data_IF_054431196058
#
_entry.id   IF_054431196058
#
_cell.length_a   1.000
_cell.length_b   1.000
_cell.length_c   1.000
_cell.angle_alpha   90.00
_cell.angle_beta   90.00
_cell.angle_gamma   90.00
#
_symmetry.space_group_name_H-M   'P 1'
#
loop_
_entity.id
_entity.type
_entity.pdbx_description
1 polymer ?
#
# COMPACT_ATOMS: atom_id res chain seq x y z
N UNK A 1 -4.89 31.83 -24.13
CA UNK A 1 -3.81 31.77 -25.17
C UNK A 1 -2.66 31.66 -24.93
N UNK A 2 -2.06 30.47 -25.14
CA UNK A 2 -0.34 30.14 -25.29
C UNK A 2 0.20 30.95 -25.99
N UNK A 3 1.06 31.48 -25.01
CA UNK A 3 1.99 32.47 -25.81
C UNK A 3 3.40 31.86 -25.92
N UNK A 4 3.49 31.21 -27.32
CA UNK A 4 4.67 30.71 -28.03
C UNK A 4 4.92 28.69 -28.17
N UNK A 5 5.11 28.45 -28.86
CA UNK A 5 5.35 27.00 -29.23
C UNK A 5 6.35 26.65 -28.42
N UNK A 6 7.59 27.35 -27.49
CA UNK A 6 8.18 27.33 -27.01
C UNK A 6 7.89 26.60 -25.32
N UNK A 7 6.79 27.09 -25.36
CA UNK A 7 6.34 26.61 -23.63
C UNK A 7 5.59 25.42 -23.90
N UNK A 8 4.94 25.26 -25.20
CA UNK A 8 4.01 23.78 -25.29
C UNK A 8 5.22 22.81 -25.80
N UNK A 9 6.74 23.43 -26.63
CA UNK A 9 7.82 22.41 -26.52
C UNK A 9 8.27 21.64 -25.24
N UNK A 10 8.28 22.74 -24.13
CA UNK A 10 8.47 22.70 -22.73
C UNK A 10 7.71 20.87 -22.16
N UNK A 11 6.52 21.39 -22.48
CA UNK A 11 5.36 20.12 -22.11
C UNK A 11 5.79 18.74 -22.53
N UNK A 12 6.22 18.71 -24.28
CA UNK A 12 6.18 17.63 -25.14
C UNK A 12 7.55 16.71 -24.56
N UNK A 13 8.38 17.74 -24.12
CA UNK A 13 9.90 16.98 -23.92
C UNK A 13 10.20 16.79 -22.78
N UNK A 14 8.78 16.15 -21.97
CA UNK A 14 8.46 16.08 -20.72
C UNK A 14 8.53 13.95 -20.79
N UNK A 15 9.83 13.49 -19.94
CA UNK A 15 10.07 12.24 -19.70
C UNK A 15 8.56 12.11 -18.62
N UNK A 16 7.70 11.98 -18.71
CA UNK A 16 6.47 11.78 -17.73
C UNK A 16 6.72 10.50 -17.08
N UNK A 17 7.80 9.62 -17.49
CA UNK A 17 8.03 8.30 -16.63
C UNK A 17 8.97 8.22 -15.51
N UNK A 18 10.00 9.44 -15.90
CA UNK A 18 11.37 9.75 -14.90
C UNK A 18 10.38 11.26 -13.76
N UNK A 19 9.32 11.25 -13.87
CA UNK A 19 8.80 12.34 -13.31
C UNK A 19 7.80 11.46 -12.15
N UNK A 20 7.13 10.90 -12.60
CA UNK A 20 6.32 9.43 -11.74
C UNK A 20 7.61 9.02 -10.88
N UNK A 21 8.47 8.17 -11.77
CA UNK A 21 9.59 7.36 -10.67
C UNK A 21 9.93 8.20 -9.42
N UNK A 22 10.22 9.90 -9.97
CA UNK A 22 10.76 10.70 -9.12
C UNK A 22 9.34 10.62 -7.73
N UNK A 23 7.92 10.91 -7.89
CA UNK A 23 7.37 11.01 -7.52
C UNK A 23 7.19 10.28 -6.25
N UNK A 24 7.02 8.60 -7.11
CA UNK A 24 6.63 7.27 -6.16
C UNK A 24 7.63 6.74 -5.21
N UNK A 25 9.17 7.42 -5.99
CA UNK A 25 10.20 6.58 -4.86
C UNK A 25 10.02 7.79 -3.64
N UNK A 26 9.72 9.32 -3.61
CA UNK A 26 9.40 10.33 -2.96
C UNK A 26 7.99 9.60 -1.52
N UNK A 27 7.93 8.32 -2.15
CA UNK A 27 5.91 8.09 -1.13
C UNK A 27 6.29 6.53 -0.84
N UNK A 28 7.20 6.16 -0.71
CA UNK A 28 7.49 4.61 -0.42
C UNK A 28 6.46 4.75 1.24
N UNK A 29 7.22 5.04 1.83
CA UNK A 29 6.28 4.77 3.37
C UNK A 29 5.14 5.09 3.40
N UNK A 30 4.36 5.97 2.52
CA UNK A 30 3.41 6.19 2.13
C UNK A 30 2.51 4.84 1.79
N UNK A 31 2.37 4.46 0.81
CA UNK A 31 2.88 3.07 -0.10
C UNK A 31 2.72 2.02 1.11
N UNK A 32 3.29 1.74 2.06
CA UNK A 32 3.39 0.74 3.10
C UNK A 32 2.85 1.02 4.04
N UNK A 33 2.71 2.79 4.39
CA UNK A 33 1.52 3.03 5.88
C UNK A 33 -0.48 2.67 4.98
N UNK A 34 -0.40 2.41 3.48
CA UNK A 34 -1.57 2.68 3.14
C UNK A 34 -1.76 1.30 2.87
N UNK A 35 -0.68 0.29 2.57
CA UNK A 35 -1.08 -1.34 2.68
C UNK A 35 -1.14 -2.03 4.06
N UNK A 36 -0.38 -1.33 5.38
CA UNK A 36 -0.47 -1.62 6.60
C UNK A 36 -1.96 -0.68 6.98
N UNK A 37 -2.73 0.05 6.89
CA UNK A 37 -3.41 0.55 6.92
C UNK A 37 -5.05 -0.69 6.46
N UNK A 38 -4.74 -0.98 5.73
CA UNK A 38 -6.19 -2.13 5.25
C UNK A 38 -5.79 -3.05 6.05
N UNK A 39 -4.57 -3.76 6.13
CA UNK A 39 -4.62 -5.13 6.04
C UNK A 39 -5.28 -5.01 7.65
N UNK A 40 -4.54 -3.52 8.83
CA UNK A 40 -5.46 -3.42 10.21
C UNK A 40 -6.90 -3.32 9.84
N UNK A 41 -7.08 -2.72 9.26
CA UNK A 41 -8.88 -3.13 8.61
C UNK A 41 -9.62 -4.68 7.92
N UNK A 42 -8.54 -5.38 7.91
CA UNK A 42 -8.42 -6.73 7.73
C UNK A 42 -8.71 -7.16 5.95
N UNK A 43 -8.47 -6.17 5.29
CA UNK A 43 -8.58 -5.99 3.69
C UNK A 43 -7.18 -6.03 3.09
N UNK A 44 -7.15 -7.25 1.84
CA UNK A 44 -5.95 -7.47 1.33
C UNK A 44 -5.98 -6.69 0.31
N UNK A 45 -5.02 -7.10 -0.47
CA UNK A 45 -4.62 -6.36 -2.01
C UNK A 45 -5.46 -6.82 -2.86
N UNK A 46 -6.34 -7.76 -3.07
CA UNK A 46 -7.68 -8.08 -3.88
C UNK A 46 -8.64 -7.10 -3.31
N UNK A 47 -8.97 -6.17 -2.11
CA UNK A 47 -10.09 -5.61 -2.01
C UNK A 47 -11.00 -6.85 -1.01
N UNK A 48 -10.24 -7.75 -0.89
CA UNK A 48 -11.15 -9.26 0.12
C UNK A 48 -10.75 -8.67 1.45
N UNK A 49 -11.84 -9.02 2.17
CA UNK A 49 -11.63 -8.99 3.59
C UNK A 49 -11.73 -10.41 4.52
N UNK A 50 -10.47 -10.37 4.87
CA UNK A 50 -9.56 -11.30 5.76
C UNK A 50 -10.71 -12.35 7.23
N UNK A 51 -11.36 -12.90 6.93
CA UNK A 51 -12.05 -13.61 7.41
C UNK A 51 -11.28 -14.82 8.75
N UNK A 52 -10.42 -15.45 7.73
CA UNK A 52 -10.03 -16.57 8.23
C UNK A 52 -8.67 -16.65 9.10
N UNK A 53 -7.78 -17.44 9.87
CA UNK A 53 -6.95 -17.66 10.22
C UNK A 53 -6.52 -18.90 10.63
N UNK A 54 -5.58 -19.83 10.12
CA UNK A 54 -5.68 -21.16 10.05
C UNK A 54 -7.11 -21.97 9.48
N UNK A 55 -7.32 -21.78 8.89
CA UNK A 55 -8.84 -21.76 8.18
C UNK A 55 -9.90 -22.04 9.08
N UNK A 56 -9.83 -21.18 9.81
CA UNK A 56 -11.22 -20.53 10.51
C UNK A 56 -11.39 -19.33 10.83
N UNK A 57 -12.63 -18.42 11.73
CA UNK A 57 -12.78 -17.56 12.02
C UNK A 57 -11.96 -17.65 13.17
N UNK A 58 -11.56 -16.26 14.02
CA UNK A 58 -11.13 -16.11 15.48
C UNK A 58 -11.56 -17.01 16.26
N UNK A 59 -11.09 -18.07 17.12
CA UNK A 59 -11.24 -18.68 18.07
C UNK A 59 -11.87 -18.31 19.19
N UNK A 60 -12.78 -18.53 20.00
CA UNK A 60 -13.24 -18.20 20.84
C UNK A 60 -12.75 -17.92 21.83
N UNK A 61 -11.90 -17.97 22.21
CA UNK A 61 -10.99 -17.63 23.38
C UNK A 61 -9.66 -16.16 22.82
N UNK A 62 -9.64 -15.96 21.36
CA UNK A 62 -9.11 -15.30 20.67
C UNK A 62 -9.85 -14.22 20.65
N UNK A 63 -11.56 -14.10 20.83
CA UNK A 63 -12.26 -13.17 20.22
C UNK A 63 -12.60 -12.43 21.53
N UNK A 64 -12.85 -13.55 23.02
CA UNK A 64 -12.96 -12.76 24.57
C UNK A 64 -11.85 -12.05 24.44
N UNK A 65 -10.27 -12.39 24.24
CA UNK A 65 -9.34 -11.10 24.82
C UNK A 65 -9.26 -9.94 23.74
N UNK A 66 -9.71 -9.94 22.28
CA UNK A 66 -9.67 -9.25 21.63
C UNK A 66 -11.04 -8.01 22.19
N UNK A 67 -12.33 -8.40 22.38
CA UNK A 67 -12.97 -8.00 22.58
C UNK A 67 -12.51 -7.36 24.07
N UNK A 68 -12.12 -8.13 25.25
CA UNK A 68 -11.37 -7.25 26.31
C UNK A 68 -10.52 -6.05 26.43
N UNK A 69 -10.09 -5.94 24.79
CA UNK A 69 -9.00 -4.80 24.17
C UNK A 69 -9.71 -3.98 23.47
N UNK A 70 -10.95 -3.98 22.92
CA UNK A 70 -11.57 -2.87 22.28
C UNK A 70 -11.51 -3.47 20.72
N UNK A 71 -11.23 -4.46 20.34
CA UNK A 71 -10.40 -4.66 19.19
C UNK A 71 -11.48 -5.30 18.07
N UNK A 72 -11.52 -5.45 16.60
CA UNK A 72 -12.40 -5.79 16.12
C UNK A 72 -12.51 -7.45 16.53
N UNK A 73 -13.63 -8.08 15.62
CA UNK A 73 -13.98 -9.50 15.85
C UNK A 73 -14.24 -9.86 14.75
N UNK A 74 -14.84 -9.57 14.15
CA UNK A 74 -15.86 -9.69 12.81
C UNK A 74 -15.00 -10.17 11.68
N UNK A 75 -13.52 -9.41 11.37
CA UNK A 75 -12.69 -9.52 10.49
C UNK A 75 -10.97 -9.77 11.03
N UNK A 76 -10.43 -11.06 10.74
CA UNK A 76 -9.09 -10.99 10.65
C UNK A 76 -8.19 -9.57 10.65
N UNK A 77 -7.81 -9.15 11.68
CA UNK A 77 -6.24 -8.55 11.21
C UNK A 77 -5.01 -8.78 11.40
N UNK A 78 -4.00 -8.19 10.96
CA UNK A 78 -2.42 -8.34 11.14
C UNK A 78 -1.92 -7.64 12.04
N UNK A 79 -2.71 -6.64 12.86
CA UNK A 79 -2.31 -5.87 13.83
C UNK A 79 -1.30 -6.08 14.87
N UNK A 80 -1.74 -7.82 15.44
CA UNK A 80 -0.88 -8.32 16.42
C UNK A 80 0.63 -8.66 15.78
N UNK A 81 0.78 -8.57 14.63
CA UNK A 81 2.45 -8.99 14.08
C UNK A 81 3.01 -8.19 13.94
N UNK A 82 3.22 -6.89 14.58
CA UNK A 82 4.27 -6.02 14.70
C UNK A 82 5.73 -6.25 14.07
N UNK A 83 6.36 -6.89 14.42
CA UNK A 83 7.73 -7.76 13.25
C UNK A 83 7.85 -7.59 11.57
N UNK A 84 6.52 -8.26 11.61
CA UNK A 84 5.93 -8.84 10.20
C UNK A 84 5.74 -7.28 9.73
N UNK A 85 5.36 -6.31 9.76
CA UNK A 85 5.26 -4.53 9.51
C UNK A 85 6.50 -4.36 9.04
N UNK A 86 7.39 -4.41 9.99
CA UNK A 86 8.43 -3.85 10.26
C UNK A 86 9.44 -3.96 8.74
N UNK A 87 9.42 -5.47 8.15
CA UNK A 87 9.63 -5.89 7.10
C UNK A 87 9.17 -5.36 5.71
N UNK A 88 8.24 -4.67 5.59
CA UNK A 88 7.85 -3.93 4.78
C UNK A 88 8.48 -3.28 3.57
N UNK A 89 9.16 -3.59 2.55
CA UNK A 89 9.88 -2.60 1.58
C UNK A 89 8.69 -2.78 0.11
N UNK A 90 8.81 -1.23 -0.68
CA UNK A 90 9.22 -1.06 -1.86
C UNK A 90 10.08 -1.37 -2.59
N UNK A 91 9.55 -1.99 -3.78
CA UNK A 91 11.31 -1.83 -4.67
C UNK A 91 10.38 -0.98 -6.05
N UNK A 92 11.25 -0.08 -6.70
CA UNK A 92 10.86 0.57 -7.85
C UNK A 92 11.42 0.20 -9.03
N UNK A 93 10.42 -0.57 -9.84
CA UNK A 93 10.55 -1.02 -11.35
C UNK A 93 10.45 -0.24 -12.26
N UNK A 94 11.04 -0.32 -13.42
CA UNK A 94 10.77 0.43 -14.39
C UNK A 94 9.03 0.90 -15.02
N UNK A 95 8.83 -0.48 -14.62
CA UNK A 95 7.21 0.39 -14.81
C UNK A 95 6.15 0.84 -13.38
N UNK A 96 6.43 0.72 -12.35
CA UNK A 96 5.61 0.44 -11.38
C UNK A 96 6.54 0.34 -9.87
N UNK A 97 5.37 -0.03 -9.09
CA UNK A 97 6.17 -0.79 -7.58
C UNK A 97 5.88 -2.20 -7.19
N UNK A 98 6.55 -2.52 -6.52
CA UNK A 98 5.84 -3.98 -5.81
C UNK A 98 6.36 -4.04 -4.48
N UNK A 99 5.45 -4.14 -3.37
CA UNK A 99 5.05 -4.07 -2.00
C UNK A 99 5.69 -5.42 -1.52
N UNK A 100 7.24 -5.58 -1.05
CA UNK A 100 7.67 -6.47 -0.25
C UNK A 100 7.52 -6.90 1.27
N UNK A 101 7.76 -8.18 2.06
CA UNK A 101 7.67 -8.75 3.10
C UNK A 101 8.30 -9.63 3.21
N UNK A 102 9.29 -9.97 4.34
CA UNK A 102 9.32 -11.06 5.26
C UNK A 102 8.46 -11.81 5.86
N UNK A 103 7.71 -13.11 5.67
CA UNK A 103 6.86 -14.13 5.71
C UNK A 103 7.31 -14.56 6.97
N UNK A 104 8.63 -15.21 7.15
CA UNK A 104 9.29 -15.87 8.07
C UNK A 104 9.54 -15.42 9.51
N UNK A 105 9.01 -16.15 10.03
CA UNK A 105 9.01 -16.34 11.37
C UNK A 105 10.18 -17.03 11.96
N UNK A 106 10.35 -17.00 13.64
CA UNK A 106 11.67 -18.33 14.22
C UNK A 106 10.14 -19.48 14.05
N UNK A 107 9.26 -19.54 14.06
CA UNK A 107 8.44 -20.85 14.21
C UNK A 107 7.29 -21.11 13.01
N UNK A 108 7.90 -20.15 11.88
CA UNK A 108 7.44 -20.70 10.58
C UNK A 108 6.79 -19.31 9.56
N UNK A 109 6.44 -19.67 8.63
CA UNK A 109 5.59 -18.50 7.79
C UNK A 109 4.49 -18.25 8.18
N UNK A 110 4.30 -16.97 8.60
CA UNK A 110 2.84 -16.29 8.77
C UNK A 110 2.32 -16.93 7.91
N UNK A 111 2.34 -17.16 6.30
CA UNK A 111 1.14 -17.25 5.33
C UNK A 111 0.61 -18.76 5.75
N UNK A 112 1.17 -19.56 6.72
CA UNK A 112 0.66 -20.83 6.74
C UNK A 112 -0.39 -20.80 7.51
N UNK A 113 -0.59 -19.36 8.16
CA UNK A 113 -1.87 -19.27 9.03
C UNK A 113 -3.20 -18.58 8.29
N UNK A 114 -2.89 -18.62 6.65
CA UNK A 114 -4.01 -17.81 5.96
C UNK A 114 -4.21 -18.75 4.23
N UNK A 115 -5.12 -18.88 4.05
CA UNK A 115 -5.33 -19.44 2.85
C UNK A 115 -4.97 -18.58 1.61
N UNK A 116 -4.30 -19.71 0.27
CA UNK A 116 -3.41 -19.05 -0.55
C UNK A 116 -4.28 -18.11 -1.41
N UNK A 117 -5.78 -17.70 -1.00
CA UNK A 117 -6.70 -16.95 -1.93
C UNK A 117 -6.30 -15.44 -1.44
N UNK A 118 -5.69 -15.49 -0.35
CA UNK A 118 -5.43 -13.84 0.33
C UNK A 118 -3.99 -12.92 -0.17
N UNK A 119 -4.45 -12.14 -0.75
CA UNK A 119 -2.90 -11.43 -0.95
C UNK A 119 -2.58 -10.49 -0.08
N UNK A 120 -1.76 -10.14 0.71
CA UNK A 120 -1.07 -9.08 1.67
C UNK A 120 -0.45 -7.89 1.44
N UNK A 121 0.04 -8.16 0.14
CA UNK A 121 1.31 -7.13 -0.20
C UNK A 121 0.76 -6.54 -1.46
N UNK A 122 0.75 -4.88 -1.17
CA UNK A 122 0.16 -4.26 -2.22
C UNK A 122 -1.31 -3.10 -1.64
N UNK A 123 -1.60 -2.39 -2.79
CA UNK A 123 -2.71 -1.60 -2.39
C UNK A 123 -3.99 -2.50 -3.01
N UNK A 124 -5.27 -2.22 -2.27
CA UNK A 124 -6.58 -3.10 -3.00
C UNK A 124 -6.77 -1.60 -4.27
N UNK A 125 -7.95 -1.50 -4.78
CA UNK A 125 -8.38 -0.52 -5.51
C UNK A 125 -8.91 1.05 -5.06
N UNK A 126 -9.05 0.42 -3.43
CA UNK A 126 -9.63 2.01 -2.95
C UNK A 126 -8.58 2.28 -2.46
N UNK A 127 -8.12 1.78 -1.46
CA UNK A 127 -6.33 2.47 -1.55
C UNK A 127 -5.44 2.93 -1.82
N UNK A 128 -5.44 2.35 -3.37
CA UNK A 128 -4.50 2.94 -4.60
C UNK A 128 -5.10 4.06 -5.21
N UNK A 129 -6.57 4.15 -4.89
CA UNK A 129 -6.96 5.67 -5.98
C UNK A 129 -7.11 6.65 -4.47
N UNK A 130 -7.04 6.60 -3.44
CA UNK A 130 -6.86 7.40 -2.02
C UNK A 130 -5.46 7.18 -2.37
N UNK A 131 -4.82 7.28 -2.00
CA UNK A 131 -3.06 7.13 -2.09
C UNK A 131 -2.56 7.90 -3.35
N UNK A 132 -3.30 7.27 -4.64
CA UNK A 132 -3.04 8.59 -6.13
C UNK A 132 -3.45 10.13 -5.61
N UNK A 133 -4.90 9.99 -5.58
CA UNK A 133 -5.48 11.07 -5.25
C UNK A 133 -4.57 12.06 -3.79
N UNK A 134 -4.53 11.71 -2.69
CA UNK A 134 -3.96 12.43 -1.31
C UNK A 134 -2.47 12.24 -1.49
N UNK A 135 -2.40 11.74 -1.99
CA UNK A 135 -0.51 11.64 -1.82
C UNK A 135 0.50 12.15 -3.48
N UNK A 136 -0.18 11.11 -4.45
CA UNK A 136 0.78 11.30 -5.70
C UNK A 136 0.38 12.13 -6.75
N UNK A 137 -0.66 12.57 -6.83
CA UNK A 137 -1.28 13.48 -7.12
C UNK A 137 -0.92 14.81 -7.14
N UNK A 138 -0.72 15.62 -5.71
CA UNK A 138 -0.19 16.94 -5.42
C UNK A 138 1.19 16.41 -5.76
N UNK A 139 1.89 15.82 -5.46
CA UNK A 139 3.28 15.65 -5.92
C UNK A 139 3.90 16.13 -7.40
N UNK A 140 3.17 15.18 -7.83
CA UNK A 140 3.10 15.07 -9.75
C UNK A 140 2.71 16.72 -9.93
N UNK A 141 1.60 17.17 -9.85
CA UNK A 141 1.27 18.51 -10.19
C UNK A 141 2.33 19.57 -9.50
N UNK A 142 3.14 19.27 -8.14
CA UNK A 142 4.37 20.49 -8.17
C UNK A 142 5.29 20.18 -8.63
N UNK A 143 5.62 18.68 -8.82
CA UNK A 143 7.06 18.95 -9.62
C UNK A 143 6.50 19.23 -10.98
N UNK A 144 5.48 19.18 -11.96
CA UNK A 144 5.32 19.63 -13.53
C UNK A 144 5.13 21.21 -12.88
N UNK A 145 4.63 21.86 -11.80
CA UNK A 145 4.60 23.10 -11.76
C UNK A 145 5.88 23.75 -11.76
N UNK A 146 6.89 23.05 -10.93
CA UNK A 146 8.06 23.43 -10.91
C UNK A 146 8.89 23.85 -12.19
N UNK A 147 8.54 22.56 -13.15
CA UNK A 147 9.63 22.32 -14.14
C UNK A 147 9.13 23.20 -15.46
N UNK A 148 7.74 23.53 -15.98
CA UNK A 148 7.25 24.51 -16.28
C UNK A 148 7.54 26.18 -16.37
N UNK A 149 7.66 26.68 -14.52
CA UNK A 149 8.18 27.20 -14.16
C UNK A 149 6.69 28.15 -13.59
N UNK A 150 5.73 27.59 -13.23
CA UNK A 150 4.25 27.67 -12.22
C UNK A 150 4.39 27.93 -11.07
#
# INVERSE_FOLDING_TARGET
MFETFAEIKKIFDFDIYKLMDKAVKGQTDKIIAFNQGQLQDGMDALGQTITTIGGSPYRPKTVRMRKAKHLQTNKVDLKFTGEFYKTFRVVILQNGYEVTANFEKPDGSILDNFSSSYDFLGLDQASLTEWVDEELFPILAQLIRKKIGL
#
